data_IF_076255794616
#
_entry.id   IF_076255794616
#
_cell.length_a   1.000
_cell.length_b   1.000
_cell.length_c   1.000
_cell.angle_alpha   90.00
_cell.angle_beta   90.00
_cell.angle_gamma   90.00
#
_symmetry.space_group_name_H-M   'P 1'
#
loop_
_entity.id
_entity.type
_entity.pdbx_description
1 polymer ?
#
# COMPACT_ATOMS: atom_id res chain seq x y z
N UNK A 1 -10.72 -9.43 -2.03
CA UNK A 1 -10.65 -9.21 -0.88
C UNK A 1 -9.41 -9.15 -0.44
N UNK A 2 -8.32 -9.20 -1.08
CA UNK A 2 -7.00 -8.20 -0.62
C UNK A 2 -7.20 -6.63 -1.19
N UNK A 3 -7.67 -6.25 -1.89
CA UNK A 3 -7.69 -5.42 -3.10
C UNK A 3 -8.68 -4.21 -1.94
N UNK A 4 -9.31 -4.63 -1.02
CA UNK A 4 -10.56 -4.22 0.25
C UNK A 4 -9.78 -3.75 1.12
N UNK A 5 -8.92 -4.24 1.35
CA UNK A 5 -8.21 -4.61 2.51
C UNK A 5 -7.31 -3.42 2.64
N UNK A 6 -6.52 -3.32 1.01
CA UNK A 6 -5.65 -2.33 0.90
C UNK A 6 -5.93 -0.80 0.84
N UNK A 7 -7.37 -0.86 0.06
CA UNK A 7 -7.72 0.68 -0.07
C UNK A 7 -8.45 0.93 1.55
N UNK A 8 -8.46 0.05 2.48
CA UNK A 8 -9.02 0.70 3.50
C UNK A 8 -7.33 1.17 4.55
N UNK A 9 -6.53 0.70 4.01
CA UNK A 9 -5.87 1.23 4.09
C UNK A 9 -5.04 2.41 3.75
N UNK A 10 -5.58 2.98 2.80
CA UNK A 10 -5.33 4.14 2.19
C UNK A 10 -5.79 5.00 2.89
N UNK A 11 -7.65 4.46 3.07
CA UNK A 11 -8.59 5.29 3.76
C UNK A 11 -8.30 5.98 5.13
N UNK A 12 -7.36 4.54 5.90
CA UNK A 12 -7.07 5.18 6.95
C UNK A 12 -5.98 6.26 7.34
N UNK A 13 -5.04 5.83 6.45
CA UNK A 13 -4.23 6.47 5.80
C UNK A 13 -4.40 8.44 5.61
N UNK A 14 -5.13 8.42 4.64
CA UNK A 14 -5.69 9.47 4.70
C UNK A 14 -6.57 10.42 5.63
N UNK A 15 -7.34 9.60 6.79
CA UNK A 15 -8.06 9.93 8.04
C UNK A 15 -6.86 10.43 8.71
N UNK A 16 -6.06 9.50 8.94
CA UNK A 16 -4.67 10.34 9.79
C UNK A 16 -4.15 11.75 8.92
N UNK A 17 -3.95 12.11 7.95
CA UNK A 17 -3.53 13.24 7.40
C UNK A 17 -4.66 14.18 7.41
N UNK A 18 -6.04 13.90 7.51
CA UNK A 18 -7.19 15.52 8.04
C UNK A 18 -6.93 15.17 9.61
N UNK A 19 -6.48 14.42 10.40
CA UNK A 19 -6.53 14.74 11.97
C UNK A 19 -4.99 15.35 11.85
N UNK A 20 -3.95 15.16 11.20
CA UNK A 20 -3.06 15.88 11.65
C UNK A 20 -2.80 17.25 11.14
N UNK A 21 -3.69 17.42 9.86
CA UNK A 21 -3.89 18.84 9.56
C UNK A 21 -4.70 19.70 10.88
N UNK A 22 -5.81 19.00 11.17
CA UNK A 22 -6.12 19.76 12.19
C UNK A 22 -5.51 19.48 13.63
N UNK A 23 -4.15 18.89 13.76
CA UNK A 23 -3.40 19.23 15.19
C UNK A 23 -3.82 18.43 16.16
N UNK A 24 -5.27 16.83 15.66
CA UNK A 24 -5.32 15.71 16.51
C UNK A 24 -4.57 14.59 16.32
N UNK A 25 -5.14 13.79 17.13
CA UNK A 25 -4.38 12.57 17.98
C UNK A 25 -4.63 11.54 16.18
N UNK A 26 -3.44 11.61 15.62
CA UNK A 26 -3.68 10.83 14.09
C UNK A 26 -2.63 9.25 14.53
N UNK A 27 -1.55 9.35 15.12
CA UNK A 27 -0.82 8.28 15.12
C UNK A 27 -1.36 7.02 15.23
N UNK A 28 -2.69 6.72 15.90
CA UNK A 28 -3.09 5.72 15.71
C UNK A 28 -3.72 5.09 14.02
N UNK A 29 -3.97 5.85 13.71
CA UNK A 29 -4.36 5.68 12.02
C UNK A 29 -3.67 5.59 10.91
N UNK A 30 -2.35 6.15 11.61
CA UNK A 30 -1.05 6.28 10.91
C UNK A 30 -0.64 4.92 10.67
N UNK A 31 -0.75 4.12 12.28
CA UNK A 31 0.21 2.50 12.74
C UNK A 31 -0.75 1.95 11.87
N UNK A 32 -2.26 1.64 12.13
CA UNK A 32 -2.95 0.84 11.12
C UNK A 32 -3.22 0.75 9.41
N UNK A 33 -2.74 1.82 9.11
CA UNK A 33 -2.43 2.13 7.64
C UNK A 33 -1.21 1.27 7.27
N UNK A 34 -0.24 1.53 7.81
CA UNK A 34 1.28 1.35 7.84
C UNK A 34 1.20 -0.28 8.42
N UNK A 35 0.63 -0.96 8.92
CA UNK A 35 0.27 -2.51 9.25
C UNK A 35 -0.66 -3.03 8.17
N UNK A 36 -1.67 -2.34 7.68
CA UNK A 36 -2.36 -2.75 6.52
C UNK A 36 -1.05 -3.32 5.28
N UNK A 37 -0.84 -2.02 5.36
CA UNK A 37 0.37 -2.14 3.78
C UNK A 37 1.83 -2.50 4.01
N UNK A 38 1.90 -3.56 5.39
CA UNK A 38 2.81 -4.27 5.50
C UNK A 38 2.58 -5.46 5.04
N UNK A 39 1.04 -5.98 5.52
CA UNK A 39 0.44 -7.06 4.90
C UNK A 39 0.05 -7.36 4.04
N UNK A 40 -0.16 -6.60 3.15
CA UNK A 40 -0.64 -6.48 1.81
C UNK A 40 0.80 -6.78 0.83
N UNK A 41 1.76 -6.07 1.59
CA UNK A 41 3.06 -5.98 1.11
C UNK A 41 4.12 -7.83 0.81
N UNK A 42 4.02 -8.32 2.27
CA UNK A 42 3.89 -9.18 2.64
C UNK A 42 3.26 -10.94 1.99
N UNK A 43 1.77 -10.08 1.87
CA UNK A 43 1.25 -11.26 0.87
C UNK A 43 1.43 -10.99 -0.94
N UNK A 44 1.65 -9.66 -0.81
CA UNK A 44 2.28 -9.70 -2.50
C UNK A 44 3.62 -10.22 -2.70
N UNK A 45 4.54 -10.46 -1.65
CA UNK A 45 5.98 -10.86 -1.97
C UNK A 45 5.69 -12.74 -1.41
N UNK A 46 4.82 -12.87 -0.62
CA UNK A 46 4.73 -14.40 -0.46
C UNK A 46 4.09 -14.78 -2.52
N UNK A 47 2.57 -14.16 -2.61
CA UNK A 47 2.50 -14.75 -4.03
C UNK A 47 3.14 -14.62 -4.77
N UNK A 48 4.07 -13.43 -5.14
CA UNK A 48 5.60 -13.44 -5.81
C UNK A 48 6.28 -14.46 -6.28
N UNK A 49 6.68 -15.16 -4.87
CA UNK A 49 7.42 -16.49 -4.49
C UNK A 49 6.97 -17.59 -4.57
N UNK A 50 5.53 -17.86 -4.64
CA UNK A 50 4.73 -18.87 -4.79
C UNK A 50 4.58 -19.10 -6.52
N UNK A 51 4.88 -17.61 -6.88
CA UNK A 51 4.21 -18.22 -8.88
C UNK A 51 6.17 -17.86 -9.15
N UNK A 52 6.94 -18.63 -8.35
CA UNK A 52 8.58 -18.87 -8.79
C UNK A 52 8.69 -19.37 -9.98
N UNK A 53 7.63 -20.22 -10.40
CA UNK A 53 7.64 -21.04 -12.66
C UNK A 53 7.92 -19.32 -13.53
N UNK A 54 7.59 -18.35 -13.18
CA UNK A 54 7.55 -16.67 -13.48
C UNK A 54 8.78 -16.17 -13.38
N UNK A 55 9.66 -16.54 -12.65
CA UNK A 55 10.46 -15.94 -12.14
C UNK A 55 11.89 -16.53 -12.96
N UNK A 56 11.88 -17.86 -13.44
CA UNK A 56 12.66 -19.07 -13.83
C UNK A 56 13.03 -18.28 -15.10
N UNK A 57 13.74 -17.52 -15.56
CA UNK A 57 13.90 -16.63 -16.91
C UNK A 57 13.14 -15.62 -17.44
N UNK A 58 12.43 -15.01 -16.62
CA UNK A 58 11.50 -13.97 -17.14
C UNK A 58 11.76 -12.76 -16.09
N UNK A 59 11.97 -11.70 -16.23
CA UNK A 59 12.02 -10.24 -15.42
C UNK A 59 10.97 -9.54 -14.99
N UNK A 60 11.01 -9.33 -13.60
CA UNK A 60 10.10 -8.64 -13.02
C UNK A 60 9.10 -7.77 -13.82
N UNK A 61 9.65 -7.25 -15.26
CA UNK A 61 8.11 -6.60 -16.27
C UNK A 61 7.33 -8.08 -16.58
N UNK A 62 7.64 -9.08 -16.66
CA UNK A 62 6.83 -9.71 -17.21
C UNK A 62 6.04 -10.25 -16.32
N UNK A 63 6.92 -10.39 -15.00
CA UNK A 63 5.66 -10.38 -14.06
C UNK A 63 4.67 -9.86 -13.76
N UNK A 64 5.10 -8.53 -13.52
CA UNK A 64 4.19 -7.29 -13.76
C UNK A 64 3.07 -7.40 -14.96
N UNK A 65 3.22 -7.87 -16.00
CA UNK A 65 2.56 -7.86 -17.23
C UNK A 65 1.88 -8.60 -16.65
N UNK A 66 2.30 -10.26 -16.69
CA UNK A 66 1.31 -11.00 -16.46
C UNK A 66 0.61 -11.32 -15.57
N UNK A 67 0.80 -10.84 -14.00
CA UNK A 67 -0.09 -10.60 -12.98
C UNK A 67 -1.24 -10.58 -13.28
N UNK A 68 -2.22 -10.87 -12.50
CA UNK A 68 -3.92 -11.03 -12.44
C UNK A 68 -3.81 -9.02 -11.90
N UNK A 69 -5.06 -8.11 -12.60
CA UNK A 69 -5.23 -7.02 -12.33
C UNK A 69 -5.20 -6.74 -11.04
N UNK A 70 -6.66 -7.87 -10.14
CA UNK A 70 -6.60 -7.01 -8.91
C UNK A 70 -5.25 -7.37 -8.15
N UNK A 71 -4.47 -7.95 -8.19
CA UNK A 71 -3.10 -7.80 -7.43
C UNK A 71 -2.48 -6.56 -7.69
N UNK A 72 -2.23 -6.21 -9.29
CA UNK A 72 -1.53 -4.90 -9.61
C UNK A 72 -2.53 -3.58 -8.97
N UNK A 73 -3.55 -3.86 -8.55
CA UNK A 73 -4.59 -2.99 -7.89
C UNK A 73 -3.62 -2.80 -6.73
N UNK A 74 -3.78 -3.95 -6.09
CA UNK A 74 -3.05 -4.29 -4.46
C UNK A 74 -1.64 -3.31 -4.32
N UNK A 75 -1.31 -4.04 -5.63
CA UNK A 75 0.56 -3.04 -5.44
C UNK A 75 0.13 -1.60 -6.24
N UNK A 76 -0.62 -0.96 -6.34
CA UNK A 76 -1.15 0.88 -6.73
C UNK A 76 -1.20 0.72 -5.28
N UNK A 77 -2.08 0.49 -4.30
CA UNK A 77 -2.90 0.97 -3.38
C UNK A 77 -1.55 0.42 -1.88
N UNK A 78 -0.53 -0.50 -2.27
CA UNK A 78 0.70 -0.23 -1.21
C UNK A 78 1.43 1.39 -1.83
N UNK A 79 1.54 1.27 -2.83
CA UNK A 79 2.30 2.75 -3.03
C UNK A 79 2.17 3.65 -2.84
N UNK A 80 0.62 3.82 -3.08
CA UNK A 80 -0.35 4.94 -2.61
C UNK A 80 -0.41 5.12 -1.09
N UNK A 81 -0.64 4.11 -0.50
CA UNK A 81 -0.85 4.61 1.12
C UNK A 81 0.73 4.52 1.93
N UNK A 82 1.77 4.26 1.58
CA UNK A 82 3.33 4.56 1.75
C UNK A 82 3.18 6.03 1.07
N UNK A 83 2.98 6.50 -0.13
CA UNK A 83 3.33 7.69 -0.52
C UNK A 83 2.51 8.60 0.56
N UNK A 84 0.70 8.43 0.99
CA UNK A 84 0.27 8.89 1.62
C UNK A 84 1.24 9.16 3.01
N UNK A 85 1.29 8.24 3.57
CA UNK A 85 1.74 8.47 5.39
C UNK A 85 3.17 8.98 5.08
N UNK A 86 3.88 9.13 4.19
CA UNK A 86 5.37 9.92 4.11
C UNK A 86 5.79 11.12 3.46
N UNK A 87 4.32 11.72 2.91
CA UNK A 87 4.39 13.19 2.28
C UNK A 87 4.47 13.88 3.51
N UNK A 88 5.40 15.07 3.52
CA UNK A 88 5.69 16.00 4.53
C UNK A 88 4.77 17.07 4.92
N UNK A 89 3.70 17.01 6.19
CA UNK A 89 2.27 17.79 6.17
C UNK A 89 2.51 19.34 5.87
N UNK A 90 3.92 19.98 5.60
CA UNK A 90 4.47 21.11 5.61
C UNK A 90 4.01 21.93 4.08
N UNK A 91 3.93 20.39 2.84
CA UNK A 91 3.59 20.72 1.86
C UNK A 91 2.09 21.63 1.52
N UNK A 92 1.38 20.88 2.79
CA UNK A 92 -0.45 21.36 2.58
C UNK A 92 -0.41 22.46 3.85
N UNK A 93 0.32 23.03 4.44
CA UNK A 93 0.25 23.88 5.53
C UNK A 93 0.57 25.19 4.91
N UNK A 94 0.36 25.82 3.69
CA UNK A 94 0.86 26.82 2.79
C UNK A 94 0.07 28.16 3.20
#
# INVERSE_FOLDING_TARGET
>A
MWLIIAIGGIVFALIGRIKEYKGENFIVFKKISLLITALCSINFIYSAIIYNSYFSNTSWRTFLETMPGDSKNVLICIGLSIYVNYIPMSIFKK
#
